data_IF_644473677432
#
_entry.id   IF_644473677432
#
_cell.length_a   1.000
_cell.length_b   1.000
_cell.length_c   1.000
_cell.angle_alpha   90.00
_cell.angle_beta   90.00
_cell.angle_gamma   90.00
#
_symmetry.space_group_name_H-M   'P 1'
#
loop_
_entity.id
_entity.type
_entity.pdbx_description
1 polymer ?
#
# COMPACT_ATOMS: atom_id res chain seq x y z
N UNK A 1 -18.71 8.00 21.56
CA UNK A 1 -19.69 6.91 21.83
C UNK A 1 -19.49 6.05 20.32
N UNK A 2 -18.98 6.51 19.09
CA UNK A 2 -18.99 5.58 17.98
C UNK A 2 -17.33 4.63 17.98
N UNK A 3 -16.60 5.33 18.47
CA UNK A 3 -15.10 4.61 18.58
C UNK A 3 -15.40 3.05 19.52
N UNK A 4 -16.18 2.80 20.75
CA UNK A 4 -16.21 1.87 20.97
C UNK A 4 -16.90 1.04 20.11
N UNK A 5 -18.00 1.14 19.60
CA UNK A 5 -18.90 0.40 18.96
C UNK A 5 -18.15 0.05 17.42
N UNK A 6 -17.33 0.48 16.90
CA UNK A 6 -16.26 0.09 16.09
C UNK A 6 -15.14 -1.02 16.75
N UNK A 7 -15.01 -0.73 17.71
CA UNK A 7 -14.27 -2.12 18.23
C UNK A 7 -15.06 -3.21 18.39
N UNK A 8 -16.41 -3.27 19.13
CA UNK A 8 -17.19 -4.00 18.97
C UNK A 8 -17.53 -5.13 18.44
N UNK A 9 -17.76 -4.53 16.87
CA UNK A 9 -17.49 -5.08 15.48
C UNK A 9 -16.62 -5.85 15.11
N UNK A 10 -15.55 -5.40 15.24
CA UNK A 10 -14.12 -6.18 15.26
C UNK A 10 -14.54 -7.71 15.99
N UNK A 11 -14.75 -7.66 16.83
CA UNK A 11 -14.26 -8.51 18.35
C UNK A 11 -15.38 -9.61 17.89
N UNK A 12 -16.96 -9.20 17.66
CA UNK A 12 -17.86 -9.99 17.26
C UNK A 12 -17.68 -10.87 16.01
N UNK A 13 -17.17 -10.21 14.79
CA UNK A 13 -16.89 -11.42 13.43
C UNK A 13 -16.04 -12.07 13.46
N UNK A 14 -15.86 -12.59 14.31
CA UNK A 14 -14.60 -13.66 14.70
C UNK A 14 -14.96 -14.95 15.42
N UNK A 15 -16.75 -14.96 15.22
CA UNK A 15 -17.24 -15.94 16.41
C UNK A 15 -18.68 -16.15 15.75
N UNK A 16 -18.78 -16.58 14.63
CA UNK A 16 -19.68 -17.11 13.79
C UNK A 16 -19.69 -18.51 12.58
N UNK A 17 -18.47 -19.83 12.97
CA UNK A 17 -18.77 -20.97 12.51
C UNK A 17 -17.71 -22.01 13.12
N UNK A 18 -18.14 -22.44 13.85
CA UNK A 18 -17.29 -23.77 14.37
C UNK A 18 -19.02 -24.42 15.22
N UNK A 19 -19.13 -25.51 14.51
CA UNK A 19 -19.96 -26.70 15.87
C UNK A 19 -19.00 -27.53 14.77
N UNK A 20 -18.22 -28.09 15.64
CA UNK A 20 -18.65 -30.08 15.90
C UNK A 20 -17.20 -30.80 16.46
N UNK A 21 -16.78 -30.60 17.96
CA UNK A 21 -16.11 -31.63 18.76
C UNK A 21 -14.90 -31.97 18.20
N UNK A 22 -14.01 -31.80 19.24
CA UNK A 22 -13.25 -33.33 19.59
C UNK A 22 -12.30 -32.51 21.47
N UNK A 23 -13.07 -33.60 22.42
CA UNK A 23 -12.06 -33.34 23.38
C UNK A 23 -11.07 -33.90 23.75
N UNK A 24 -10.03 -33.36 24.62
CA UNK A 24 -9.50 -33.69 25.55
C UNK A 24 -8.70 -32.18 26.17
N UNK A 25 -9.32 -32.78 27.66
CA UNK A 25 -8.45 -31.97 29.08
C UNK A 25 -7.27 -31.33 28.90
N UNK A 26 -6.65 -30.25 29.71
CA UNK A 26 -6.17 -30.08 30.53
C UNK A 26 -6.61 -28.85 31.37
N UNK A 27 -6.42 -28.78 32.76
CA UNK A 27 -6.42 -28.11 33.66
C UNK A 27 -6.18 -26.59 33.57
N UNK A 28 -6.56 -25.93 33.64
CA UNK A 28 -7.33 -25.11 35.80
C UNK A 28 -6.51 -24.55 36.74
N UNK A 29 -6.38 -23.31 36.76
CA UNK A 29 -6.08 -23.06 38.18
C UNK A 29 -6.51 -21.40 37.83
N UNK A 30 -7.23 -20.89 38.52
CA UNK A 30 -8.11 -19.84 38.89
C UNK A 30 -7.99 -19.19 40.18
N UNK A 31 -7.51 -18.68 40.88
CA UNK A 31 -7.58 -17.69 42.48
C UNK A 31 -6.64 -16.79 42.68
N UNK A 32 -7.04 -15.30 42.63
CA UNK A 32 -7.60 -14.35 43.50
C UNK A 32 -7.02 -14.47 45.16
N UNK A 33 -6.93 -12.83 45.26
CA UNK A 33 -6.25 -12.32 46.36
C UNK A 33 -5.51 -12.34 47.47
N UNK A 34 -4.51 -11.02 47.48
CA UNK A 34 -4.37 -10.38 48.63
C UNK A 34 -4.57 -9.06 48.97
N UNK A 35 -5.01 -9.28 50.21
CA UNK A 35 -4.43 -7.40 51.24
C UNK A 35 -3.67 -8.10 52.18
N UNK A 36 -2.80 -6.27 52.75
CA UNK A 36 -2.32 -6.01 53.87
C UNK A 36 -1.05 -7.01 54.25
N UNK A 37 -0.23 -6.28 54.29
CA UNK A 37 1.24 -6.00 55.14
C UNK A 37 2.10 -6.77 55.75
N UNK A 38 3.11 -5.90 55.80
CA UNK A 38 4.65 -6.61 55.48
C UNK A 38 5.19 -6.99 56.06
N UNK A 39 6.74 -7.80 56.30
CA UNK A 39 8.09 -7.41 55.94
C UNK A 39 9.53 -7.37 55.23
N UNK A 40 10.45 -6.95 55.77
CA UNK A 40 10.96 -6.10 55.12
C UNK A 40 12.63 -6.35 54.16
N UNK A 41 12.82 -5.88 53.36
CA UNK A 41 14.17 -5.18 53.13
C UNK A 41 15.18 -6.44 52.85
N UNK A 42 15.75 -6.09 51.68
CA UNK A 42 16.73 -6.06 50.56
C UNK A 42 17.06 -5.26 48.98
N UNK A 43 16.95 -4.30 49.89
CA UNK A 43 17.90 -3.21 48.32
C UNK A 43 16.64 -2.84 47.41
N UNK A 44 15.97 -1.56 47.93
CA UNK A 44 16.77 -0.18 47.51
C UNK A 44 17.55 0.35 46.61
N UNK A 45 17.54 0.76 45.53
CA UNK A 45 16.49 2.41 45.17
C UNK A 45 16.19 2.48 43.78
N UNK A 46 15.01 2.95 43.26
CA UNK A 46 14.53 4.53 43.88
C UNK A 46 15.43 4.50 42.42
N UNK A 47 14.23 5.53 41.60
CA UNK A 47 12.72 6.46 41.34
C UNK A 47 12.21 6.51 39.91
N UNK A 48 11.32 6.24 40.24
CA UNK A 48 10.39 6.77 39.47
C UNK A 48 9.16 7.53 40.21
N UNK A 49 9.34 9.21 39.79
CA UNK A 49 7.83 9.94 40.00
C UNK A 49 7.61 11.24 38.99
N UNK A 50 6.80 11.21 38.70
CA UNK A 50 6.03 12.24 37.58
C UNK A 50 6.44 13.89 37.48
N UNK A 51 6.49 14.13 37.17
CA UNK A 51 5.60 16.04 36.84
C UNK A 51 5.57 16.49 34.75
N UNK A 52 4.42 16.81 34.81
CA UNK A 52 4.08 17.64 33.88
C UNK A 52 4.36 18.76 33.40
N UNK A 53 4.61 19.17 32.08
CA UNK A 53 5.34 20.34 31.26
C UNK A 53 5.39 20.40 30.47
N UNK A 54 4.29 21.37 30.11
CA UNK A 54 4.89 21.83 28.46
C UNK A 54 5.70 22.85 28.46
N UNK A 55 6.49 23.00 27.48
CA UNK A 55 7.44 23.93 27.06
C UNK A 55 7.69 23.26 25.31
N UNK A 56 7.22 23.66 24.29
CA UNK A 56 7.55 24.85 23.78
C UNK A 56 9.18 25.06 22.94
N UNK A 57 8.99 25.60 22.30
CA UNK A 57 10.18 25.31 20.76
C UNK A 57 11.40 25.74 21.37
N UNK A 58 12.52 25.14 20.90
CA UNK A 58 13.96 24.96 20.94
C UNK A 58 14.16 25.34 19.55
N UNK A 59 14.76 26.45 19.34
CA UNK A 59 15.25 26.68 18.29
C UNK A 59 17.23 26.41 18.20
N UNK A 60 17.28 25.38 18.04
CA UNK A 60 18.53 24.69 17.36
C UNK A 60 18.92 25.02 16.33
N UNK A 61 19.79 26.04 16.36
CA UNK A 61 21.14 26.56 14.86
C UNK A 61 22.23 25.75 16.10
N UNK A 62 22.36 24.61 15.09
CA UNK A 62 23.80 24.14 15.04
C UNK A 62 24.50 24.94 13.58
N UNK A 63 25.03 25.22 13.32
CA UNK A 63 25.82 25.71 12.19
C UNK A 63 26.53 24.44 11.78
N UNK A 64 26.79 24.46 10.59
CA UNK A 64 27.93 24.12 9.33
C UNK A 64 28.45 23.03 9.86
N UNK A 65 28.03 22.13 9.21
CA UNK A 65 29.08 21.12 9.02
C UNK A 65 28.85 20.82 7.06
N UNK A 66 29.78 21.33 6.19
CA UNK A 66 29.43 21.54 5.28
C UNK A 66 29.77 20.00 4.55
N UNK A 67 29.03 19.02 4.26
CA UNK A 67 29.28 17.46 4.12
C UNK A 67 29.57 17.38 2.12
N UNK A 68 30.77 17.85 2.31
CA UNK A 68 31.48 18.02 0.68
C UNK A 68 30.46 17.07 0.43
N UNK A 69 30.44 17.45 -1.05
CA UNK A 69 30.22 16.90 -2.62
C UNK A 69 31.10 15.89 -2.55
N UNK A 70 31.66 15.10 -1.92
CA UNK A 70 32.16 14.01 -1.90
C UNK A 70 31.15 12.98 -3.31
N UNK A 71 32.00 12.93 -4.13
CA UNK A 71 31.43 11.93 -5.50
C UNK A 71 31.62 10.48 -4.90
N UNK A 72 30.43 9.95 -4.05
CA UNK A 72 30.63 8.68 -3.79
C UNK A 72 30.61 8.07 -5.33
N UNK A 73 30.86 7.71 -5.88
CA UNK A 73 30.82 7.27 -7.77
C UNK A 73 29.59 6.54 -7.92
N UNK A 74 28.94 6.41 -8.70
CA UNK A 74 27.90 5.63 -8.74
C UNK A 74 28.14 3.88 -8.90
N UNK A 75 27.69 3.73 -7.64
CA UNK A 75 27.54 2.19 -6.99
C UNK A 75 26.19 1.29 -7.91
N UNK A 76 27.02 0.13 -7.68
CA UNK A 76 25.43 -1.09 -8.22
C UNK A 76 25.90 -1.15 -6.64
N UNK A 77 24.49 -1.47 -6.17
CA UNK A 77 23.72 -1.70 -5.07
C UNK A 77 22.18 -2.83 -5.37
N UNK A 78 21.43 -3.51 -4.16
CA UNK A 78 20.80 -3.79 -4.41
C UNK A 78 19.70 -3.28 -4.24
N UNK A 79 18.52 -3.60 -4.85
CA UNK A 79 17.22 -3.09 -4.66
C UNK A 79 16.79 -2.57 -2.74
N UNK A 80 17.54 -3.72 -1.94
CA UNK A 80 17.15 -3.50 -0.29
C UNK A 80 17.77 -2.47 0.21
N UNK A 81 19.11 -2.01 -0.28
CA UNK A 81 20.78 -1.68 -0.26
C UNK A 81 19.44 0.19 -0.63
N UNK A 82 18.84 0.09 -1.91
CA UNK A 82 18.68 0.88 -2.78
C UNK A 82 17.40 1.95 -1.98
N UNK A 83 16.35 1.22 -0.94
CA UNK A 83 15.92 1.86 -0.57
C UNK A 83 15.90 2.26 1.00
N UNK A 84 17.28 2.15 1.48
CA UNK A 84 17.84 2.66 2.37
C UNK A 84 18.39 3.61 2.09
N UNK A 85 18.90 4.21 1.15
CA UNK A 85 19.49 5.40 0.43
C UNK A 85 18.07 6.79 0.56
N UNK A 86 19.42 7.46 1.31
CA UNK A 86 18.46 9.17 0.93
C UNK A 86 18.23 9.13 0.00
N UNK A 87 17.51 10.69 -0.37
CA UNK A 87 17.33 11.48 -2.04
C UNK A 87 18.25 11.22 -2.79
N UNK A 88 18.33 11.43 -3.76
CA UNK A 88 19.25 11.73 -4.40
C UNK A 88 20.54 11.16 -5.18
N UNK A 89 21.09 10.22 -4.34
CA UNK A 89 21.83 9.21 -4.97
C UNK A 89 21.68 8.89 -6.30
N UNK A 90 22.56 8.75 -6.98
CA UNK A 90 22.94 8.14 -8.42
C UNK A 90 23.11 6.38 -7.79
N UNK A 91 22.65 5.35 -8.71
CA UNK A 91 22.73 4.01 -8.51
C UNK A 91 22.88 3.61 -9.83
N UNK A 92 22.77 2.14 -9.72
CA UNK A 92 22.98 1.53 -11.03
C UNK A 92 22.34 -0.39 -10.00
N UNK A 93 21.18 -0.54 -10.51
CA UNK A 93 20.89 -2.22 -10.67
C UNK A 93 20.50 -2.43 -11.22
N UNK A 94 21.71 -3.82 -10.93
CA UNK A 94 22.64 -4.87 -12.43
C UNK A 94 21.28 -6.23 -11.98
N UNK A 95 20.59 -6.31 -13.23
CA UNK A 95 19.84 -7.43 -13.71
C UNK A 95 18.36 -8.01 -12.74
N UNK A 96 17.90 -6.60 -12.47
CA UNK A 96 16.30 -6.23 -12.02
C UNK A 96 15.36 -6.99 -12.81
N UNK A 97 14.36 -7.43 -12.90
CA UNK A 97 13.05 -8.27 -13.57
C UNK A 97 12.29 -7.11 -13.63
N UNK A 98 11.63 -7.26 -14.41
CA UNK A 98 10.02 -6.20 -14.54
C UNK A 98 9.09 -6.88 -13.93
N UNK A 99 8.18 -6.97 -13.04
CA UNK A 99 7.37 -7.96 -12.51
C UNK A 99 5.62 -7.38 -12.63
N UNK A 100 5.41 -5.97 -13.14
CA UNK A 100 4.44 -5.32 -13.37
C UNK A 100 4.12 -4.13 -13.80
N UNK A 101 3.68 -3.61 -14.87
CA UNK A 101 3.92 -2.49 -15.62
C UNK A 101 2.16 -1.75 -15.29
N UNK A 102 2.30 -0.54 -15.41
CA UNK A 102 1.33 -0.47 -14.56
C UNK A 102 0.99 1.44 -15.69
N UNK A 103 1.73 1.74 -16.91
CA UNK A 103 1.79 2.35 -17.98
C UNK A 103 2.62 2.93 -18.57
N UNK A 104 2.35 3.30 -19.99
CA UNK A 104 3.19 3.03 -21.09
C UNK A 104 2.19 4.02 -21.83
N UNK A 105 3.67 4.99 -22.22
CA UNK A 105 2.46 6.09 -23.11
C UNK A 105 3.85 6.17 -24.26
N UNK A 106 3.62 5.52 -25.99
CA UNK A 106 4.58 5.63 -26.69
C UNK A 106 4.04 7.03 -27.39
N UNK A 107 4.74 7.88 -27.19
CA UNK A 107 4.72 9.15 -28.90
C UNK A 107 5.97 9.54 -29.65
N UNK A 108 6.07 10.26 -30.38
CA UNK A 108 7.11 10.60 -31.77
C UNK A 108 8.43 11.05 -30.49
N UNK A 109 8.38 11.60 -29.52
CA UNK A 109 9.23 11.91 -28.74
C UNK A 109 9.63 10.73 -27.54
N UNK A 110 8.93 9.88 -27.71
CA UNK A 110 10.29 8.52 -26.60
C UNK A 110 8.81 8.06 -25.96
N UNK A 111 9.28 7.20 -25.08
CA UNK A 111 8.31 6.14 -24.12
C UNK A 111 8.81 6.93 -23.08
N UNK A 112 7.51 7.19 -22.15
CA UNK A 112 7.16 7.30 -20.71
C UNK A 112 6.70 5.68 -20.09
N UNK A 113 6.83 5.59 -19.58
CA UNK A 113 6.61 4.48 -18.34
C UNK A 113 6.81 3.83 -16.99
N UNK A 114 5.92 3.93 -16.29
CA UNK A 114 5.55 3.22 -14.77
C UNK A 114 5.70 1.56 -14.91
N UNK A 115 6.86 1.12 -13.91
CA UNK A 115 6.75 -0.15 -13.59
C UNK A 115 7.46 -0.68 -12.26
N UNK A 116 6.86 -2.30 -11.89
CA UNK A 116 8.00 -2.18 -10.52
C UNK A 116 9.23 -3.08 -11.20
N UNK A 117 10.36 -3.26 -10.87
CA UNK A 117 11.19 -4.02 -11.03
C UNK A 117 11.52 -5.02 -9.53
N UNK A 118 11.60 -6.19 -9.35
CA UNK A 118 12.31 -6.76 -8.15
C UNK A 118 13.49 -7.35 -8.54
N UNK A 119 14.00 -7.96 -7.90
CA UNK A 119 15.15 -9.09 -7.75
C UNK A 119 15.14 -10.30 -7.99
N UNK A 120 15.70 -11.27 -9.19
CA UNK A 120 15.19 -12.25 -9.60
C UNK A 120 15.52 -13.33 -8.68
N UNK A 121 16.49 -13.27 -7.75
CA UNK A 121 16.88 -13.89 -6.34
C UNK A 121 16.05 -13.78 -5.18
N UNK A 122 15.71 -12.43 -5.12
CA UNK A 122 15.05 -12.31 -4.08
C UNK A 122 13.61 -11.10 -4.34
N UNK A 123 12.92 -12.06 -4.93
CA UNK A 123 10.86 -11.53 -4.95
C UNK A 123 10.76 -10.20 -4.16
N UNK A 124 11.13 -10.20 -2.77
CA UNK A 124 10.90 -9.38 -1.91
C UNK A 124 11.44 -8.08 -1.77
N UNK A 125 12.07 -8.05 -2.61
CA UNK A 125 13.04 -6.68 -2.83
C UNK A 125 12.85 -6.02 -3.83
N UNK A 126 11.68 -5.28 -4.01
CA UNK A 126 10.86 -4.57 -5.32
C UNK A 126 11.39 -2.95 -5.57
N UNK A 127 11.20 -2.56 -6.31
CA UNK A 127 11.21 -0.97 -6.77
C UNK A 127 10.68 -0.22 -7.69
N UNK A 128 9.82 0.90 -7.68
CA UNK A 128 9.39 1.22 -8.54
C UNK A 128 9.92 2.55 -9.36
N UNK A 129 10.10 1.90 -10.62
CA UNK A 129 10.66 3.12 -11.55
C UNK A 129 9.96 3.70 -12.46
N UNK A 130 10.33 4.93 -12.46
CA UNK A 130 9.90 6.42 -13.38
C UNK A 130 10.78 6.20 -14.56
N UNK A 131 10.20 6.28 -15.84
CA UNK A 131 10.92 6.45 -17.15
C UNK A 131 10.19 7.50 -17.61
N UNK A 132 10.96 8.94 -18.42
CA UNK A 132 10.50 9.81 -18.99
C UNK A 132 10.99 9.34 -20.28
N UNK A 133 10.13 10.31 -21.08
CA UNK A 133 10.69 9.91 -22.53
C UNK A 133 11.51 10.24 -23.44
N UNK A 134 12.03 10.82 -22.85
CA UNK A 134 13.87 11.18 -22.90
C UNK A 134 14.83 10.24 -22.36
N UNK A 135 14.75 9.43 -21.28
CA UNK A 135 15.50 9.09 -20.79
C UNK A 135 15.82 7.90 -22.45
N UNK A 136 17.07 7.27 -22.06
CA UNK A 136 17.80 6.14 -23.07
C UNK A 136 17.53 4.89 -22.72
N UNK A 137 16.92 3.44 -23.47
CA UNK A 137 17.01 4.64 -25.29
C UNK A 137 15.17 4.96 -24.52
N UNK A 138 15.61 5.56 -25.72
CA UNK A 138 14.25 6.42 -25.87
C UNK A 138 12.71 5.96 -26.36
N UNK A 139 13.32 4.48 -26.82
CA UNK A 139 12.03 3.52 -27.45
C UNK A 139 11.96 2.23 -26.38
N UNK A 140 12.65 2.19 -25.44
CA UNK A 140 12.42 0.77 -24.53
C UNK A 140 10.99 1.17 -24.03
N UNK A 141 10.13 -0.19 -24.25
CA UNK A 141 9.18 -0.11 -23.90
C UNK A 141 9.23 -1.71 -22.38
N UNK A 142 8.83 -1.36 -21.69
CA UNK A 142 9.09 -2.44 -20.19
C UNK A 142 8.00 -3.16 -20.95
N UNK A 143 8.30 -4.75 -20.79
CA UNK A 143 6.85 -5.74 -20.28
C UNK A 143 7.83 -6.71 -18.99
N UNK A 144 6.67 -7.25 -18.85
CA UNK A 144 6.89 -8.62 -17.74
C UNK A 144 7.39 -9.54 -18.47
N UNK A 145 8.52 -9.81 -17.10
CA UNK A 145 9.60 -10.80 -17.27
C UNK A 145 10.87 -10.23 -18.34
N UNK A 146 11.03 -8.47 -18.33
CA UNK A 146 12.28 -7.98 -18.76
C UNK A 146 13.59 -7.75 -17.90
N UNK A 147 14.53 -8.31 -17.93
CA UNK A 147 15.66 -8.57 -17.50
C UNK A 147 16.49 -7.15 -18.12
N UNK A 148 16.19 -6.26 -17.22
CA UNK A 148 17.33 -4.56 -17.09
C UNK A 148 18.34 -4.27 -16.14
N UNK A 149 19.24 -3.61 -16.31
CA UNK A 149 20.40 -2.66 -15.99
C UNK A 149 19.75 -1.26 -15.79
N UNK A 150 19.56 -0.77 -14.39
CA UNK A 150 19.01 0.48 -14.53
C UNK A 150 20.09 1.49 -13.72
N UNK A 151 20.66 2.71 -14.53
CA UNK A 151 21.32 3.58 -14.06
C UNK A 151 20.09 4.25 -13.95
N UNK A 152 20.28 4.97 -12.42
CA UNK A 152 19.30 6.30 -12.39
C UNK A 152 19.04 6.64 -10.42
N UNK A 153 18.55 7.53 -10.27
CA UNK A 153 18.71 8.68 -9.13
C UNK A 153 17.79 8.03 -8.09
N UNK A 154 17.88 7.85 -7.08
CA UNK A 154 17.14 7.05 -5.73
C UNK A 154 16.21 8.56 -5.26
N UNK A 155 14.86 8.75 -5.18
CA UNK A 155 14.09 9.75 -4.73
C UNK A 155 12.76 8.76 -4.43
N UNK A 156 12.40 9.57 -3.39
CA UNK A 156 10.70 9.72 -3.29
C UNK A 156 10.18 10.38 -4.23
N UNK A 157 8.60 10.00 -4.27
CA UNK A 157 7.52 10.86 -5.08
C UNK A 157 7.30 11.55 -4.05
N UNK A 158 7.03 13.03 -4.55
CA UNK A 158 6.37 14.28 -4.33
C UNK A 158 5.18 14.17 -3.30
N UNK A 159 5.25 14.04 -2.28
CA UNK A 159 4.18 14.28 -1.25
C UNK A 159 2.92 15.15 -1.84
N UNK A 160 2.82 15.70 -2.45
CA UNK A 160 1.84 16.46 -3.53
C UNK A 160 0.69 15.30 -4.43
N UNK A 161 1.48 14.09 -4.83
CA UNK A 161 1.08 12.79 -5.77
C UNK A 161 0.31 12.08 -5.01
N UNK A 162 -0.97 11.94 -5.52
CA UNK A 162 -2.03 11.25 -5.22
C UNK A 162 -2.03 9.50 -5.79
N UNK A 163 -2.24 9.10 -4.53
CA UNK A 163 -1.60 7.48 -4.05
C UNK A 163 -0.43 6.91 -4.15
N UNK A 164 0.40 7.59 -4.64
CA UNK A 164 1.57 7.16 -4.78
C UNK A 164 3.02 8.48 -4.57
N UNK A 165 2.27 9.41 -3.55
CA UNK A 165 2.96 10.33 -2.83
C UNK A 165 4.11 9.31 -1.71
N UNK A 166 4.97 9.72 -1.42
CA UNK A 166 5.99 9.02 -0.84
C UNK A 166 6.65 8.01 -0.87
N UNK A 167 6.43 7.10 -2.32
CA UNK A 167 6.55 6.49 -2.81
C UNK A 167 7.81 6.11 -2.84
N UNK A 168 9.44 5.30 -2.59
CA UNK A 168 10.63 5.12 -2.87
C UNK A 168 10.93 4.62 -4.67
N UNK A 169 11.22 5.63 -4.99
CA UNK A 169 11.12 5.72 -6.86
C UNK A 169 12.49 5.68 -7.83
N UNK A 170 13.31 4.80 -8.47
CA UNK A 170 14.48 5.23 -8.97
C UNK A 170 13.68 5.68 -10.65
N UNK A 171 14.52 6.92 -10.73
CA UNK A 171 14.33 7.88 -11.82
C UNK A 171 14.98 8.65 -12.16
N UNK A 172 14.58 9.82 -13.53
CA UNK A 172 15.86 10.67 -13.56
C UNK A 172 16.11 11.99 -12.59
N UNK A 173 16.97 12.71 -12.45
CA UNK A 173 16.87 13.75 -11.47
C UNK A 173 16.29 15.51 -12.57
N UNK A 174 15.14 14.69 -13.00
CA UNK A 174 14.87 16.25 -14.01
C UNK A 174 14.12 17.34 -12.96
N UNK A 175 13.36 16.53 -12.43
CA UNK A 175 12.67 17.47 -10.55
C UNK A 175 13.94 17.69 -9.35
N UNK A 176 14.27 18.02 -9.71
CA UNK A 176 15.84 18.38 -9.15
C UNK A 176 15.59 20.03 -9.13
N UNK A 177 15.57 20.84 -8.28
CA UNK A 177 15.76 22.40 -8.16
C UNK A 177 17.12 22.56 -8.37
N UNK A 178 17.39 23.39 -9.55
CA UNK A 178 19.08 23.78 -9.21
C UNK A 178 20.01 23.17 -9.45
N UNK A 179 19.53 21.74 -10.50
CA UNK A 179 19.96 21.21 -11.38
C UNK A 179 20.68 21.74 -12.45
N UNK A 180 21.72 22.10 -12.87
CA UNK A 180 22.60 23.03 -14.51
C UNK A 180 21.52 22.35 -15.47
N UNK A 181 21.79 20.80 -15.09
CA UNK A 181 22.00 19.89 -16.67
C UNK A 181 21.01 18.55 -15.94
N UNK A 182 19.87 18.37 -16.66
CA UNK A 182 19.25 16.72 -16.14
C UNK A 182 19.62 15.87 -16.79
N UNK A 183 20.32 15.22 -16.05
CA UNK A 183 20.77 13.56 -16.16
C UNK A 183 19.55 12.55 -16.52
N UNK A 184 19.63 11.79 -17.33
CA UNK A 184 18.40 11.09 -17.74
C UNK A 184 18.86 9.57 -17.03
N UNK A 185 18.04 8.60 -16.62
CA UNK A 185 18.11 7.77 -16.14
C UNK A 185 18.23 7.16 -17.17
N UNK A 186 19.17 5.86 -17.53
CA UNK A 186 19.50 4.77 -18.66
C UNK A 186 18.59 3.64 -18.25
N UNK A 187 18.43 2.95 -18.94
CA UNK A 187 17.42 1.49 -19.09
C UNK A 187 18.42 0.24 -19.73
N UNK A 188 19.42 -0.24 -19.56
CA UNK A 188 19.58 -1.31 -20.54
C UNK A 188 18.85 -2.98 -20.89
N UNK A 189 17.71 -3.05 -21.49
CA UNK A 189 17.43 -4.58 -21.86
C UNK A 189 18.65 -4.98 -21.90
N UNK A 190 18.91 -6.47 -21.02
CA UNK A 190 20.05 -7.31 -20.79
C UNK A 190 19.27 -8.81 -21.48
N UNK A 191 18.21 -9.05 -21.44
CA UNK A 191 17.01 -10.36 -21.27
C UNK A 191 16.00 -10.56 -21.06
N UNK A 192 15.52 -11.53 -21.10
CA UNK A 192 14.50 -11.74 -20.91
C UNK A 192 14.28 -13.29 -19.79
N UNK A 193 13.07 -12.78 -18.72
CA UNK A 193 12.75 -14.60 -18.05
C UNK A 193 11.30 -14.72 -17.94
N UNK A 194 11.08 -15.61 -16.96
CA UNK A 194 9.99 -15.40 -16.04
C UNK A 194 10.10 -15.08 -15.25
N UNK A 195 9.43 -14.30 -14.74
CA UNK A 195 8.71 -13.32 -14.10
C UNK A 195 9.06 -14.17 -12.43
N UNK A 196 9.56 -13.49 -11.64
CA UNK A 196 9.53 -14.24 -10.03
C UNK A 196 7.85 -14.51 -9.56
N UNK A 197 7.42 -15.26 -8.86
CA UNK A 197 6.38 -16.04 -8.24
C UNK A 197 5.54 -15.09 -7.47
N UNK A 198 4.63 -14.93 -7.02
CA UNK A 198 4.30 -14.06 -6.38
C UNK A 198 4.19 -14.43 -4.79
N UNK A 199 5.00 -13.19 -3.82
CA UNK A 199 5.33 -14.30 -2.70
C UNK A 199 4.24 -14.54 -1.91
N UNK A 200 4.05 -15.76 -1.60
CA UNK A 200 2.94 -16.54 -0.99
C UNK A 200 3.58 -15.43 0.50
N UNK A 201 1.88 -14.95 1.36
CA UNK A 201 1.29 -14.69 2.84
C UNK A 201 0.39 -14.45 3.06
N UNK A 202 0.26 -14.59 4.44
CA UNK A 202 -1.03 -14.89 4.92
C UNK A 202 -1.20 -14.39 6.22
N UNK A 203 -3.07 -13.78 6.10
CA UNK A 203 -3.41 -12.22 7.39
C UNK A 203 -3.36 -13.53 8.45
N UNK A 204 -3.30 -15.17 9.12
CA UNK A 204 -2.89 -15.45 9.89
C UNK A 204 -2.08 -15.50 10.79
N UNK A 205 -0.73 -15.14 10.30
CA UNK A 205 0.72 -14.66 10.24
C UNK A 205 0.91 -13.28 10.68
N UNK A 206 -0.24 -12.06 10.88
CA UNK A 206 -0.53 -10.87 10.51
C UNK A 206 -0.22 -10.39 9.62
N UNK A 207 0.19 -10.46 8.24
CA UNK A 207 0.46 -9.78 6.92
C UNK A 207 -1.11 -9.21 6.84
N UNK A 208 -0.81 -7.65 6.69
CA UNK A 208 -1.85 -6.99 6.49
C UNK A 208 -2.25 -5.83 7.48
N UNK A 209 -3.29 -5.87 8.26
CA UNK A 209 -4.00 -5.13 9.60
C UNK A 209 -2.90 -3.89 9.20
N UNK A 210 -3.60 -2.89 8.05
CA UNK A 210 -3.26 -1.87 8.14
C UNK A 210 -3.60 -0.61 9.01
N UNK A 211 -4.49 -1.13 10.53
CA UNK A 211 -5.48 -0.27 11.43
C UNK A 211 -5.84 1.00 11.09
N UNK A 212 -6.96 0.52 9.72
CA UNK A 212 -7.24 1.69 9.06
C UNK A 212 -6.61 2.84 8.50
N UNK A 213 -5.41 2.53 8.01
CA UNK A 213 -4.56 3.04 7.60
C UNK A 213 -3.63 3.70 8.64
N UNK A 214 -3.17 3.55 10.19
CA UNK A 214 -2.79 3.99 11.16
C UNK A 214 -1.17 2.85 11.41
N UNK A 215 -1.68 1.58 10.75
CA UNK A 215 -0.17 1.14 10.59
C UNK A 215 0.68 1.35 9.12
N UNK A 216 1.50 0.57 9.19
CA UNK A 216 2.40 0.27 7.96
C UNK A 216 3.06 -0.52 8.18
N UNK A 217 1.95 -2.01 7.91
CA UNK A 217 2.61 -3.13 7.68
C UNK A 217 3.47 -3.57 6.56
N UNK A 218 4.16 -4.95 6.95
CA UNK A 218 5.12 -5.86 6.51
C UNK A 218 5.76 -4.88 5.24
N UNK A 219 6.48 -3.47 5.95
CA UNK A 219 7.67 -2.98 4.78
C UNK A 219 8.66 -4.03 3.98
N UNK A 220 8.76 -5.05 4.71
CA UNK A 220 9.76 -5.66 4.14
C UNK A 220 9.55 -5.85 2.69
N UNK A 221 8.21 -6.13 2.33
CA UNK A 221 7.46 -6.37 1.24
C UNK A 221 7.14 -5.24 -0.25
N UNK A 222 7.95 -4.37 0.26
CA UNK A 222 7.31 -3.07 -0.38
C UNK A 222 7.74 -3.09 -2.25
N UNK A 223 6.86 -2.77 -3.04
CA UNK A 223 7.52 -2.66 -4.37
C UNK A 223 7.81 -4.51 -4.73
N UNK A 224 7.40 -5.36 -3.67
CA UNK A 224 7.18 -6.54 -4.17
C UNK A 224 5.59 -6.94 -4.13
N UNK A 225 5.87 -8.12 -5.64
CA UNK A 225 4.20 -8.78 -6.07
C UNK A 225 4.42 -10.09 -4.93
N UNK A 226 2.75 -9.70 -4.35
CA UNK A 226 2.51 -10.67 -3.23
C UNK A 226 0.95 -11.18 -3.41
N UNK A 227 1.08 -12.91 -2.74
CA UNK A 227 -0.26 -13.56 -3.03
C UNK A 227 -0.76 -13.85 -1.33
N UNK A 228 -1.44 -12.73 -1.31
CA UNK A 228 -2.33 -12.71 -0.18
C UNK A 228 -3.25 -13.95 -0.15
N UNK A 229 -2.74 -14.98 0.72
CA UNK A 229 -3.39 -16.32 0.55
C UNK A 229 -4.87 -16.65 1.23
N UNK A 230 -6.31 -16.98 0.50
CA UNK A 230 -7.45 -16.90 0.52
C UNK A 230 -7.77 -18.12 1.83
N UNK A 231 -8.68 -18.59 2.02
CA UNK A 231 -10.48 -17.34 1.90
C UNK A 231 -10.15 -16.23 2.62
N UNK A 232 -10.24 -15.00 1.63
CA UNK A 232 -10.57 -13.33 2.46
C UNK A 232 -12.09 -12.97 2.02
N UNK A 233 -12.16 -12.18 2.81
CA UNK A 233 -13.70 -12.06 2.52
C UNK A 233 -13.62 -9.89 2.41
N UNK A 234 -14.15 -9.62 1.36
CA UNK A 234 -14.32 -8.08 1.27
C UNK A 234 -15.21 -7.78 2.70
N UNK A 235 -14.50 -6.92 3.77
CA UNK A 235 -15.02 -6.56 5.09
C UNK A 235 -15.31 -5.22 5.35
N UNK A 236 -15.08 -4.54 4.26
CA UNK A 236 -15.07 -2.86 4.40
C UNK A 236 -15.44 -2.55 2.58
N UNK A 237 -16.48 -1.96 2.46
CA UNK A 237 -16.79 -1.55 0.58
C UNK A 237 -15.87 0.04 0.99
N UNK A 238 -16.36 0.65 1.61
CA UNK A 238 -15.61 2.60 2.05
C UNK A 238 -14.73 2.67 3.07
N UNK A 239 -13.09 2.03 3.17
CA UNK A 239 -12.53 2.38 4.46
C UNK A 239 -12.57 3.39 4.34
N UNK A 240 -12.30 4.23 5.54
CA UNK A 240 -12.42 5.86 6.11
C UNK A 240 -10.58 5.94 5.78
N UNK A 241 -9.34 5.08 5.58
CA UNK A 241 -8.28 5.13 4.93
C UNK A 241 -8.23 5.29 3.64
N UNK A 242 -8.93 5.26 2.99
CA UNK A 242 -9.19 5.42 1.25
C UNK A 242 -10.15 6.31 0.72
N UNK A 243 -10.78 6.83 1.64
CA UNK A 243 -11.50 8.04 1.69
C UNK A 243 -11.19 9.28 0.80
N UNK A 244 -11.27 9.53 -0.63
CA UNK A 244 -11.12 10.65 -1.40
C UNK A 244 -11.81 12.09 0.22
N UNK A 245 -10.93 13.14 0.01
CA UNK A 245 -10.99 13.85 0.68
C UNK A 245 -10.89 15.49 -0.54
N UNK A 246 -12.13 16.02 -0.50
CA UNK A 246 -12.55 17.14 -0.98
C UNK A 246 -11.39 18.47 -1.24
N UNK A 247 -11.17 18.47 0.55
CA UNK A 247 -10.23 19.40 0.89
C UNK A 247 -9.16 18.75 2.05
N UNK A 248 -7.62 19.59 2.28
CA UNK A 248 -7.30 19.21 2.81
C UNK A 248 -7.79 19.01 4.58
N UNK A 249 -8.80 20.02 5.63
CA UNK A 249 -9.95 19.82 6.20
C UNK A 249 -10.76 18.79 6.64
N UNK A 250 -11.09 18.00 5.36
CA UNK A 250 -12.04 17.23 5.34
C UNK A 250 -13.57 17.66 4.33
N UNK A 251 -14.03 17.20 3.70
CA UNK A 251 -15.34 17.79 3.35
C UNK A 251 -15.80 16.47 2.85
N UNK A 252 -17.25 16.76 2.70
CA UNK A 252 -18.39 15.76 2.03
C UNK A 252 -17.82 14.61 0.32
N UNK A 253 -17.35 13.67 0.09
CA UNK A 253 -17.07 13.29 -0.47
C UNK A 253 -17.53 11.86 -0.56
N UNK A 254 -18.24 11.00 -1.31
CA UNK A 254 -18.40 9.45 -1.25
C UNK A 254 -17.83 8.63 -2.06
N UNK A 255 -16.71 8.89 -2.55
CA UNK A 255 -15.56 7.98 -3.32
C UNK A 255 -14.46 7.67 -2.60
N UNK A 256 -13.97 6.54 -2.64
CA UNK A 256 -12.66 5.49 -2.18
C UNK A 256 -12.23 5.06 -3.46
N UNK A 257 -10.84 5.28 -2.92
CA UNK A 257 -9.55 4.39 -3.74
C UNK A 257 -9.45 3.39 -3.46
N UNK A 258 -10.09 2.50 -2.51
CA UNK A 258 -10.08 0.88 -2.66
C UNK A 258 -11.20 0.26 -1.67
N UNK A 259 -11.25 -0.37 -1.29
CA UNK A 259 -11.94 -1.56 -0.09
C UNK A 259 -11.15 -2.06 0.71
N UNK A 260 -11.83 -2.74 2.01
CA UNK A 260 -10.76 -3.78 2.73
C UNK A 260 -11.43 -5.28 2.65
N UNK A 261 -10.39 -6.48 2.39
CA UNK A 261 -10.74 -7.45 3.27
C UNK A 261 -10.27 -8.08 4.31
N UNK A 262 -10.56 -9.19 4.89
CA UNK A 262 -9.91 -10.39 6.12
C UNK A 262 -8.60 -9.90 6.01
N UNK A 263 -8.24 -9.61 7.64
CA UNK A 263 -7.03 -9.13 8.18
C UNK A 263 -6.76 -7.72 7.88
N UNK A 264 -7.51 -6.75 7.34
CA UNK A 264 -7.05 -5.81 7.87
C UNK A 264 -6.65 -5.34 6.51
N UNK A 265 -6.96 -6.12 5.17
CA UNK A 265 -5.81 -5.36 4.04
C UNK A 265 -6.63 -4.88 3.47
N UNK A 266 -6.08 -3.62 2.96
CA UNK A 266 -6.53 -2.40 2.41
C UNK A 266 -5.90 -2.34 0.88
N UNK A 267 -7.63 -2.50 -0.39
CA UNK A 267 -6.96 -2.94 -1.41
C UNK A 267 -7.37 -1.89 -2.68
N UNK A 268 -5.97 -1.27 -2.94
CA UNK A 268 -6.57 -0.24 -4.12
C UNK A 268 -7.05 -0.30 -5.30
N UNK A 269 -7.69 0.71 -5.79
CA UNK A 269 -8.77 0.10 -7.00
C UNK A 269 -8.10 1.21 -8.48
N UNK A 270 -7.29 1.33 -8.39
CA UNK A 270 -6.78 2.29 -9.31
C UNK A 270 -6.86 1.65 -10.72
N UNK A 271 -6.45 0.53 -11.15
CA UNK A 271 -6.42 -0.33 -12.60
C UNK A 271 -7.87 -1.09 -12.34
N UNK A 272 -9.08 -1.40 -11.36
CA UNK A 272 -10.22 -1.78 -11.06
C UNK A 272 -11.24 -1.14 -11.09
N UNK A 273 -11.78 -0.07 -10.89
CA UNK A 273 -12.41 0.93 -10.68
C UNK A 273 -13.61 1.05 -11.65
N UNK A 274 -14.94 0.53 -11.92
CA UNK A 274 -16.09 1.17 -12.77
C UNK A 274 -16.90 0.39 -12.99
N UNK A 275 -17.50 0.88 -13.85
CA UNK A 275 -18.77 -0.11 -14.26
C UNK A 275 -18.23 -0.77 -15.54
N UNK A 276 -18.15 -2.08 -15.96
CA UNK A 276 -18.05 -2.51 -17.16
C UNK A 276 -19.47 -2.26 -17.90
N UNK A 277 -19.61 -1.10 -18.70
CA UNK A 277 -21.23 -1.37 -19.99
C UNK A 277 -20.74 -1.01 -21.04
N UNK A 278 -19.56 -0.69 -21.65
CA UNK A 278 -19.04 -1.00 -22.92
C UNK A 278 -17.92 -1.83 -23.36
N UNK A 279 -17.99 -3.05 -23.69
CA UNK A 279 -16.95 -3.72 -23.69
C UNK A 279 -15.75 -3.48 -23.81
N UNK A 280 -15.41 -2.99 -22.81
CA UNK A 280 -13.69 -2.52 -22.41
C UNK A 280 -13.19 -3.53 -21.30
N UNK A 281 -12.26 -3.45 -20.90
CA UNK A 281 -11.40 -4.28 -20.07
C UNK A 281 -12.43 -4.14 -18.88
N UNK A 282 -12.35 -5.73 -18.59
CA UNK A 282 -13.29 -6.10 -17.35
C UNK A 282 -12.60 -4.98 -16.29
N UNK A 283 -13.79 -4.55 -15.25
CA UNK A 283 -13.71 -4.04 -14.51
C UNK A 283 -14.21 -4.29 -12.90
N UNK A 284 -13.31 -5.28 -11.76
CA UNK A 284 -13.60 -5.71 -10.87
C UNK A 284 -13.80 -4.81 -9.50
N UNK A 285 -14.30 -3.70 -10.01
CA UNK A 285 -14.95 -3.37 -8.81
C UNK A 285 -16.07 -3.89 -7.62
N UNK A 286 -15.64 -4.77 -6.56
CA UNK A 286 -15.88 -5.43 -5.83
C UNK A 286 -17.44 -4.82 -4.66
N UNK A 287 -16.77 -3.59 -4.73
CA UNK A 287 -17.57 -2.41 -3.85
C UNK A 287 -18.96 -1.88 -4.18
N UNK A 288 -19.68 -2.03 -4.96
CA UNK A 288 -20.55 -1.60 -5.74
C UNK A 288 -21.72 -2.98 -5.14
N UNK A 289 -21.21 -4.38 -5.45
CA UNK A 289 -21.99 -5.46 -4.46
C UNK A 289 -21.97 -5.69 -3.79
N UNK A 290 -21.11 -5.11 -2.72
CA UNK A 290 -21.44 -4.74 -1.06
C UNK A 290 -21.93 -3.94 -0.91
N UNK A 291 -21.75 -3.06 -1.18
CA UNK A 291 -22.67 -1.65 -1.05
C UNK A 291 -24.77 -2.23 -1.43
N UNK A 292 -24.58 -2.98 -2.33
CA UNK A 292 -25.94 -3.49 -2.68
C UNK A 292 -26.28 -4.26 -1.40
N UNK A 293 -25.74 -4.35 -0.79
CA UNK A 293 -26.00 -6.04 0.40
C UNK A 293 -26.16 -7.48 0.27
N UNK A 294 -24.79 -7.19 -0.72
CA UNK A 294 -24.16 -8.76 -1.23
C UNK A 294 -22.91 -8.73 -1.12
N UNK A 295 -22.52 -10.29 -0.82
CA UNK A 295 -21.07 -10.13 -0.45
C UNK A 295 -19.99 -11.04 -1.39
N UNK A 296 -18.54 -10.17 -0.95
CA UNK A 296 -17.59 -10.70 -2.15
C UNK A 296 -16.66 -11.40 -0.85
N UNK A 297 -16.37 -12.79 -1.36
CA UNK A 297 -15.03 -13.82 -1.26
C UNK A 297 -14.26 -13.95 -2.22
N UNK A 298 -13.18 -13.81 -1.71
CA UNK A 298 -11.61 -14.32 -2.55
C UNK A 298 -11.11 -15.51 -2.19
N UNK A 299 -11.66 -17.02 -2.82
CA UNK A 299 -11.67 -18.28 -2.29
C UNK A 299 -10.02 -18.67 -2.40
N UNK A 300 -9.23 -18.16 -3.43
CA UNK A 300 -7.95 -18.44 -3.60
C UNK A 300 -7.31 -17.47 -3.08
N UNK A 301 -7.40 -16.31 -2.48
CA UNK A 301 -7.07 -15.09 -2.19
C UNK A 301 -6.64 -13.83 -3.25
N UNK A 302 -5.93 -13.35 -3.10
CA UNK A 302 -5.94 -11.92 -3.79
C UNK A 302 -4.43 -11.29 -4.31
N UNK A 303 -4.26 -10.71 -5.01
CA UNK A 303 -2.14 -10.48 -5.80
C UNK A 303 -2.61 -8.99 -6.06
N UNK A 304 -1.24 -9.03 -5.94
CA UNK A 304 -0.78 -7.64 -6.32
C UNK A 304 0.43 -6.90 -5.91
N UNK A 305 0.81 -5.73 -5.93
CA UNK A 305 2.11 -4.84 -5.40
C UNK A 305 1.58 -4.76 -4.13
N UNK A 306 2.27 -4.89 -2.95
CA UNK A 306 2.36 -4.52 -1.76
C UNK A 306 3.50 -3.15 -1.62
N UNK A 307 2.25 -1.99 -1.31
CA UNK A 307 3.13 -0.52 -1.97
C UNK A 307 2.46 0.65 -1.35
N UNK A 308 3.28 1.73 -1.44
CA UNK A 308 2.65 2.81 -0.25
C UNK A 308 1.30 3.38 -1.18
N UNK A 309 1.05 4.14 0.08
CA UNK A 309 -0.82 4.79 -0.55
C UNK A 309 -0.92 5.80 0.57
N UNK A 310 -1.14 6.85 -0.39
CA UNK A 310 -1.67 8.56 0.28
C UNK A 310 -2.73 8.79 -0.67
N UNK A 311 -3.81 9.50 0.24
CA UNK A 311 -4.66 10.79 -0.27
C UNK A 311 -3.81 12.07 -0.46
N UNK A 312 -3.66 13.02 -1.83
CA UNK A 312 -3.42 14.38 -1.66
C UNK A 312 -4.31 14.98 -2.55
N UNK A 313 -5.23 15.76 -1.37
CA UNK A 313 -6.33 16.38 -1.42
C UNK A 313 -5.97 17.69 -2.61
N UNK A 314 -6.60 18.28 -2.70
CA UNK A 314 -6.16 19.67 -3.63
C UNK A 314 -6.64 20.89 -2.41
N UNK A 315 -6.27 21.73 -2.57
CA UNK A 315 -5.97 22.88 -1.91
C UNK A 315 -7.37 23.69 -1.63
N UNK A 316 -7.97 23.48 -3.24
CA UNK A 316 -8.79 24.55 -3.28
C UNK A 316 -10.42 24.05 -3.42
N UNK A 317 -10.08 22.63 -2.40
CA UNK A 317 -11.59 22.21 -2.23
C UNK A 317 -11.93 21.45 -3.84
N UNK A 318 -11.46 21.34 -4.77
CA UNK A 318 -11.93 20.73 -5.73
C UNK A 318 -11.26 19.21 -5.43
N UNK A 319 -12.07 18.62 -6.40
CA UNK A 319 -11.68 17.13 -7.40
C UNK A 319 -11.39 16.54 -8.55
N UNK A 320 -10.57 17.79 -8.68
CA UNK A 320 -10.21 17.49 -10.01
C UNK A 320 -8.57 17.18 -10.07
N UNK A 321 -8.23 16.40 -10.74
CA UNK A 321 -7.01 15.56 -10.47
C UNK A 321 -5.46 16.69 -11.41
N UNK A 322 -6.61 17.40 -12.53
CA UNK A 322 -5.72 18.06 -13.91
C UNK A 322 -5.60 19.45 -13.03
N UNK A 323 -6.54 20.05 -12.32
CA UNK A 323 -6.53 21.45 -12.11
C UNK A 323 -6.41 22.46 -10.67
N UNK A 324 -6.19 21.05 -9.72
CA UNK A 324 -5.82 21.64 -8.96
C UNK A 324 -4.19 21.43 -8.36
N UNK A 325 -3.92 22.47 -7.45
CA UNK A 325 -3.08 22.09 -7.00
C UNK A 325 -2.88 21.53 -5.44
N UNK A 326 -2.27 20.16 -5.08
CA UNK A 326 -2.17 19.11 -4.07
C UNK A 326 -1.82 19.72 -2.94
N UNK A 327 -2.10 19.38 -1.85
CA UNK A 327 -1.89 19.31 -0.64
C UNK A 327 -1.37 18.38 -0.19
N UNK A 328 -0.28 18.56 0.76
CA UNK A 328 0.62 17.25 1.32
C UNK A 328 -0.28 15.89 1.24
N UNK A 329 -0.35 14.92 1.37
CA UNK A 329 -0.46 13.67 1.35
C UNK A 329 -0.47 13.04 2.43
N UNK A 330 -1.68 12.58 2.75
CA UNK A 330 -1.96 12.00 4.26
C UNK A 330 -2.88 10.79 4.01
N UNK A 331 -3.01 10.15 5.22
CA UNK A 331 -4.27 8.79 5.10
C UNK A 331 -5.68 9.33 5.90
N UNK A 332 -6.67 9.58 5.20
CA UNK A 332 -7.58 10.03 5.97
C UNK A 332 -8.44 9.66 7.04
N UNK A 333 -9.05 10.20 7.90
CA UNK A 333 -9.12 9.82 9.02
C UNK A 333 -7.89 9.21 10.17
N UNK A 334 -6.86 9.59 9.79
CA UNK A 334 -5.35 9.70 10.86
C UNK A 334 -4.62 10.25 10.94
N UNK A 335 -3.24 10.94 11.66
CA UNK A 335 -2.29 11.32 11.50
C UNK A 335 -1.33 10.90 10.55
N UNK A 336 -1.23 9.81 10.02
CA UNK A 336 -0.36 9.36 9.02
C UNK A 336 0.03 10.06 7.54
N UNK A 337 0.91 10.26 7.20
CA UNK A 337 1.19 10.90 5.71
C UNK A 337 0.91 9.83 4.62
N UNK A 338 1.08 8.52 4.98
CA UNK A 338 1.35 7.21 4.00
C UNK A 338 0.82 5.88 4.82
N UNK A 339 0.47 5.06 4.08
CA UNK A 339 0.39 3.37 4.75
C UNK A 339 0.51 2.58 3.41
N UNK A 340 0.32 1.22 3.80
CA UNK A 340 0.70 0.01 2.72
C UNK A 340 -0.58 -0.51 2.15
N UNK A 341 -0.72 -0.77 0.99
CA UNK A 341 -1.76 -1.03 0.47
C UNK A 341 -1.37 -2.28 -0.71
N UNK A 342 -2.01 -2.98 -1.05
CA UNK A 342 -2.17 -3.82 -2.06
C UNK A 342 -2.66 -3.24 -3.33
N UNK A 343 -1.85 -2.96 -4.59
CA UNK A 343 -2.48 -2.55 -5.64
C UNK A 343 -2.39 -3.91 -6.66
N UNK A 344 -3.42 -4.29 -7.29
CA UNK A 344 -3.64 -5.42 -8.33
C UNK A 344 -3.32 -5.07 -9.47
N UNK A 345 -2.63 -5.59 -10.58
CA UNK A 345 -2.49 -5.45 -11.75
C UNK A 345 -3.79 -5.24 -12.73
N UNK A 346 -4.33 -5.86 -12.35
CA UNK A 346 -6.02 -6.07 -13.13
C UNK A 346 -6.67 -7.06 -12.26
N UNK A 347 -8.19 -7.27 -13.21
CA UNK A 347 -8.74 -8.78 -12.47
C UNK A 347 -8.19 -10.08 -12.55
N UNK A 348 -8.00 -10.59 -13.15
CA UNK A 348 -6.88 -11.71 -12.84
C UNK A 348 -6.56 -11.81 -11.40
N UNK A 349 -5.78 -10.73 -10.64
CA UNK A 349 -5.14 -10.49 -9.32
C UNK A 349 -6.86 -10.74 -8.24
N UNK A 350 -7.82 -10.51 -8.83
CA UNK A 350 -9.00 -9.99 -7.82
C UNK A 350 -10.11 -11.25 -8.51
N UNK A 351 -9.60 -12.46 -8.12
CA UNK A 351 -10.75 -13.69 -8.44
C UNK A 351 -11.87 -13.76 -7.72
N UNK A 352 -12.91 -12.58 -7.39
CA UNK A 352 -13.82 -12.49 -6.28
C UNK A 352 -14.84 -13.60 -6.78
N UNK A 353 -15.45 -14.37 -5.62
CA UNK A 353 -16.98 -14.93 -5.85
C UNK A 353 -17.85 -14.12 -5.21
N UNK A 354 -19.18 -13.68 -5.92
CA UNK A 354 -19.96 -12.62 -5.17
C UNK A 354 -21.16 -13.74 -4.85
N UNK A 355 -21.82 -13.15 -3.91
CA UNK A 355 -22.90 -13.47 -3.54
C UNK A 355 -24.59 -12.60 -3.20
N UNK A 356 -25.00 -12.44 -4.33
CA UNK A 356 -26.05 -11.60 -4.29
C UNK A 356 -27.15 -11.71 -3.21
N UNK A 357 -27.55 -10.06 -3.03
CA UNK A 357 -28.65 -10.02 -2.14
C UNK A 357 -30.09 -10.88 -2.10
N UNK A 358 -30.30 -11.39 -1.26
CA UNK A 358 -31.77 -12.30 -1.70
C UNK A 358 -32.74 -11.13 -1.85
N UNK A 359 -33.12 -9.50 -2.13
CA UNK A 359 -34.31 -9.07 -2.52
C UNK A 359 -34.14 -9.17 -3.93
N UNK A 360 -32.63 -9.27 -4.80
CA UNK A 360 -32.41 -9.94 -6.21
C UNK A 360 -32.48 -10.59 -6.69
N UNK A 361 -32.92 -11.92 -6.16
CA UNK A 361 -33.62 -13.61 -6.29
C UNK A 361 -34.83 -13.11 -7.50
N UNK A 362 -34.60 -13.63 -9.00
CA UNK A 362 -36.23 -13.91 -9.38
C UNK A 362 -37.06 -14.69 -8.46
N UNK A 363 -38.16 -14.29 -8.37
CA UNK A 363 -38.91 -15.24 -7.99
C UNK A 363 -39.04 -16.64 -8.45
N UNK A 364 -38.90 -17.58 -8.05
CA UNK A 364 -39.04 -18.78 -8.69
C UNK A 364 -40.22 -18.79 -9.44
N UNK A 365 -40.35 -19.12 -10.49
CA UNK A 365 -41.41 -19.73 -11.88
C UNK A 365 -42.14 -20.53 -11.33
N UNK A 366 -42.77 -20.64 -10.50
CA UNK A 366 -43.88 -21.88 -9.87
C UNK A 366 -44.16 -22.45 -8.59
N UNK A 367 -45.08 -21.46 -7.97
CA UNK A 367 -45.82 -21.36 -6.74
C UNK A 367 -47.36 -20.39 -7.08
N UNK A 368 -47.88 -21.11 -7.78
CA UNK A 368 -49.53 -20.69 -7.98
C UNK A 368 -50.38 -21.78 -6.98
N UNK A 369 -50.52 -21.63 -5.85
CA UNK A 369 -51.31 -22.74 -4.96
C UNK A 369 -52.92 -22.29 -5.54
N UNK A 370 -53.35 -23.48 -6.14
CA UNK A 370 -55.09 -23.55 -6.47
C UNK A 370 -56.05 -23.40 -4.96
#
# INVERSE_FOLDING_TARGET
>A
MEILEMQLRKTLGAAALVTAATMASMAGCSGRDDDTDPLPDAGCLGTCSPDSGTGDAGTGDAGTGDAGTGDAGIQTVTIREARLLGDRPQIILEGVVVTTVVYVSSKDTGVSADFWVADPNNAQDGIFVQKYRTDPPTTYVPAKGDIVTIQGYVQNNSRFRDREGYRKVLKNNFDFRGASEATPMVITKTGTMTPPNDIAVSIDNGFGNADGGVGRPNLEHLGARVHIQGPLTLTDANPMAMKRLATPDGGEDTMHFGFEVSGGVLVNNLTTFGTTTDDGTPRCDYRVMVNDGGSVTFPDGIRGVWDTFTHAPCMDGGTSTFSCFNDAGVIPGTTNTWTTVLYPEGCDDLQGVVTQPETLRPAAPGAQTE
#
